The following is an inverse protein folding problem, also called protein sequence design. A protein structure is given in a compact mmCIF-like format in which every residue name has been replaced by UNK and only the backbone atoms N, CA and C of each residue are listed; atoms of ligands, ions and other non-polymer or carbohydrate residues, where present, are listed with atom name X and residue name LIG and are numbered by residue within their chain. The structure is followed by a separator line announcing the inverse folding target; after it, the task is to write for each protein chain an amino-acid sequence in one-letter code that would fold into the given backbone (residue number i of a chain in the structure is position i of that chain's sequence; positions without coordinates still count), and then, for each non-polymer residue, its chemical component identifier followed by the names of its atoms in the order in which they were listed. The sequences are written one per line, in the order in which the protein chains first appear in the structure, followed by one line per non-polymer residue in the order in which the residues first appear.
data_IF_025944823590
#
_entry.id   IF_025944823590
#
_cell.length_a   1.000
_cell.length_b   1.000
_cell.length_c   1.000
_cell.angle_alpha   90.00
_cell.angle_beta   90.00
_cell.angle_gamma   90.00
#
_symmetry.space_group_name_H-M   'P 1'
#
loop_
_entity.id
_entity.type
_entity.pdbx_description
1 polymer ?
#
# COMPACT_ATOMS: atom_id res chain seq x y z
N UNK A 1 -4.88 9.37 12.13
CA UNK A 1 -6.16 8.93 10.86
C UNK A 1 -5.52 7.37 10.29
N UNK A 2 -6.51 6.68 8.99
CA UNK A 2 -5.92 5.70 8.27
C UNK A 2 -6.40 5.48 6.97
N UNK A 3 -5.49 4.73 6.42
CA UNK A 3 -5.96 4.23 4.80
C UNK A 3 -6.10 3.08 4.61
N UNK A 4 -7.52 3.12 3.92
CA UNK A 4 -7.64 1.63 3.57
C UNK A 4 -7.26 1.23 2.38
N UNK A 5 -6.18 -0.09 2.79
CA UNK A 5 -5.85 -0.59 1.59
C UNK A 5 -7.00 -1.61 0.71
N UNK A 6 -7.47 -1.30 -0.33
CA UNK A 6 -8.76 -2.00 -0.92
C UNK A 6 -7.74 -3.36 -2.00
N UNK A 7 -8.35 -4.68 -1.88
CA UNK A 7 -8.05 -5.60 -2.58
C UNK A 7 -9.31 -5.60 -3.62
N UNK A 8 -8.90 -5.71 -4.66
CA UNK A 8 -9.70 -6.16 -6.10
C UNK A 8 -9.88 -7.97 -5.75
N UNK A 9 -10.19 -8.71 -5.79
CA UNK A 9 -10.50 -10.08 -6.77
C UNK A 9 -9.68 -10.30 -7.33
N UNK A 10 -8.71 -10.88 -7.76
CA UNK A 10 -8.86 -11.11 -9.37
C UNK A 10 -9.94 -11.69 -10.53
N UNK A 11 -10.46 -10.74 -10.82
CA UNK A 11 -11.55 -11.36 -11.65
C UNK A 11 -11.29 -12.15 -12.87
N UNK A 12 -12.09 -13.17 -13.53
CA UNK A 12 -11.41 -14.15 -14.31
C UNK A 12 -10.29 -13.60 -16.01
N UNK A 13 -10.79 -12.76 -16.35
CA UNK A 13 -10.37 -12.05 -17.54
C UNK A 13 -10.23 -10.51 -17.32
N UNK A 14 -9.17 -9.66 -17.34
CA UNK A 14 -8.36 -8.72 -17.27
C UNK A 14 -8.96 -7.50 -17.61
N UNK A 15 -10.45 -7.04 -17.90
CA UNK A 15 -10.76 -6.35 -18.23
C UNK A 15 -11.06 -5.37 -17.08
N UNK A 16 -10.85 -4.11 -17.42
CA UNK A 16 -10.73 -2.85 -16.16
C UNK A 16 -12.18 -2.01 -16.57
N UNK A 17 -13.32 -2.99 -15.45
CA UNK A 17 -14.49 -2.43 -15.57
C UNK A 17 -14.14 -1.36 -14.75
N UNK A 18 -14.65 -0.06 -15.20
CA UNK A 18 -14.57 1.82 -14.01
C UNK A 18 -15.57 0.99 -12.62
N UNK A 19 -15.12 1.60 -11.31
CA UNK A 19 -16.41 0.97 -10.26
C UNK A 19 -17.26 1.38 -9.74
N UNK A 20 -18.02 1.06 -9.57
CA UNK A 20 -19.35 1.26 -9.61
C UNK A 20 -19.59 1.85 -7.85
N UNK A 21 -20.13 2.85 -7.79
CA UNK A 21 -20.05 3.26 -6.09
C UNK A 21 -21.01 2.40 -5.62
N UNK A 22 -20.13 2.08 -4.15
CA UNK A 22 -21.09 1.35 -3.17
C UNK A 22 -20.98 -0.52 -3.13
N UNK A 23 -19.83 -0.84 -2.59
CA UNK A 23 -19.87 -2.11 -1.97
C UNK A 23 -19.04 -1.97 -0.40
N UNK A 24 -20.22 -1.82 0.79
CA UNK A 24 -19.50 -1.68 2.21
C UNK A 24 -18.95 -3.17 1.98
N UNK A 25 -17.75 -3.56 2.02
CA UNK A 25 -17.09 -5.54 2.24
C UNK A 25 -15.68 -5.21 1.65
N UNK A 26 -15.16 -4.34 1.15
CA UNK A 26 -13.82 -4.27 0.75
C UNK A 26 -12.93 -5.37 1.58
N UNK A 27 -12.33 -6.42 2.17
CA UNK A 27 -11.61 -6.33 2.39
C UNK A 27 -10.15 -6.04 3.12
N UNK A 28 -10.29 -4.97 3.43
CA UNK A 28 -9.21 -4.02 3.23
C UNK A 28 -8.11 -4.35 4.69
N UNK A 29 -6.89 -4.14 4.93
CA UNK A 29 -6.16 -3.62 5.47
C UNK A 29 -6.43 -2.05 6.20
N UNK A 30 -6.30 -2.06 7.51
CA UNK A 30 -6.67 -0.49 8.06
C UNK A 30 -4.89 -0.19 8.59
N UNK A 31 -4.46 0.92 7.93
CA UNK A 31 -2.95 1.15 7.95
C UNK A 31 -3.07 2.40 9.11
N UNK A 32 -2.42 2.53 10.28
CA UNK A 32 -2.07 3.32 11.53
C UNK A 32 -1.92 4.81 10.59
N UNK A 33 -2.03 6.10 10.52
CA UNK A 33 -1.13 7.44 9.80
C UNK A 33 -1.61 8.43 10.69
N UNK A 34 -1.20 9.87 10.54
CA UNK A 34 -1.88 11.09 10.59
C UNK A 34 -3.19 11.27 10.82
N UNK A 35 -3.88 11.87 11.78
CA UNK A 35 -5.02 12.61 11.32
C UNK A 35 -4.89 13.46 10.49
N UNK A 36 -5.67 13.13 9.36
CA UNK A 36 -5.97 13.94 8.13
C UNK A 36 -4.51 13.66 7.47
N UNK A 37 -3.83 12.52 6.96
CA UNK A 37 -2.88 12.79 6.00
C UNK A 37 -3.01 13.23 5.08
N UNK A 38 -1.78 13.72 4.27
CA UNK A 38 -1.57 14.53 2.97
C UNK A 38 -0.54 14.01 2.29
N UNK A 39 -0.46 14.06 1.46
CA UNK A 39 0.50 13.90 0.39
C UNK A 39 1.37 14.65 0.05
N UNK A 40 2.46 14.34 0.68
CA UNK A 40 3.83 15.69 0.74
C UNK A 40 4.74 15.55 -0.50
N UNK A 41 4.91 14.19 -1.19
CA UNK A 41 5.81 14.22 -2.46
C UNK A 41 5.06 12.88 -2.97
N UNK A 42 5.73 12.74 -4.65
CA UNK A 42 4.97 11.88 -5.08
C UNK A 42 6.56 11.31 -6.31
N UNK A 43 7.02 10.10 -6.08
CA UNK A 43 8.36 9.70 -7.21
C UNK A 43 8.15 8.62 -7.84
N UNK A 44 8.63 8.61 -8.77
CA UNK A 44 8.74 7.16 -9.33
C UNK A 44 10.45 7.87 -10.00
N UNK A 45 10.87 6.50 -9.37
CA UNK A 45 12.50 6.84 -10.02
C UNK A 45 12.80 5.86 -11.32
N UNK A 46 13.66 7.07 -12.35
CA UNK A 46 13.12 6.83 -13.83
C UNK A 46 13.58 4.99 -14.29
N UNK A 47 14.83 4.11 -13.51
CA UNK A 47 15.07 3.36 -13.60
C UNK A 47 14.52 2.19 -13.02
N UNK A 48 13.51 2.52 -12.12
CA UNK A 48 12.98 1.53 -10.82
C UNK A 48 11.72 0.80 -11.06
N UNK A 49 11.00 0.17 -11.38
CA UNK A 49 9.57 0.16 -11.48
C UNK A 49 8.84 0.13 -9.90
N UNK A 50 8.94 1.44 -9.29
CA UNK A 50 8.32 1.69 -8.27
C UNK A 50 7.85 3.22 -8.21
N UNK A 51 7.01 3.11 -7.42
CA UNK A 51 6.24 4.84 -7.09
C UNK A 51 6.34 5.03 -5.10
N UNK A 52 7.15 6.29 -4.97
CA UNK A 52 6.98 6.25 -3.43
C UNK A 52 5.90 7.49 -3.30
N UNK A 53 5.40 7.14 -2.25
CA UNK A 53 4.43 8.80 -1.86
C UNK A 53 4.98 8.75 0.00
N UNK A 54 5.74 10.25 0.06
CA UNK A 54 5.37 10.67 1.69
C UNK A 54 3.95 10.90 1.57
N UNK A 55 4.07 10.87 3.10
CA UNK A 55 2.74 11.77 4.15
C UNK A 55 3.43 12.01 5.14
N UNK A 56 3.04 12.86 5.79
CA UNK A 56 3.31 13.45 7.02
C UNK A 56 3.31 12.43 8.23
N UNK A 57 4.14 11.98 8.70
CA UNK A 57 4.26 10.50 9.71
C UNK A 57 3.53 11.62 11.01
N UNK A 58 2.98 10.39 11.63
CA UNK A 58 2.14 10.62 13.19
C UNK A 58 2.30 9.87 14.31
N UNK A 59 3.35 9.67 14.25
CA UNK A 59 4.52 8.87 15.21
C UNK A 59 5.41 7.71 14.82
N UNK A 60 6.35 7.38 15.78
CA UNK A 60 6.96 6.44 14.90
C UNK A 60 6.69 4.97 14.31
N UNK A 61 5.46 4.49 14.89
CA UNK A 61 4.99 3.39 14.68
C UNK A 61 3.56 3.75 13.46
N UNK A 62 3.78 5.16 12.63
CA UNK A 62 2.62 5.32 11.77
C UNK A 62 3.52 5.17 10.16
N UNK A 63 2.28 5.28 8.94
CA UNK A 63 2.58 5.32 8.20
C UNK A 63 3.31 6.36 7.96
N UNK A 64 4.57 6.81 7.05
CA UNK A 64 4.97 8.07 6.35
C UNK A 64 5.55 8.07 5.43
N UNK A 65 5.17 6.54 4.58
CA UNK A 65 6.10 6.42 2.95
C UNK A 65 5.10 5.39 2.56
N UNK A 66 4.60 5.27 1.25
CA UNK A 66 4.08 4.09 0.92
C UNK A 66 5.06 3.88 -0.67
N UNK A 67 5.35 2.58 -0.72
CA UNK A 67 6.13 2.29 -2.07
C UNK A 67 5.45 1.24 -2.85
N UNK A 68 4.95 1.48 -3.90
CA UNK A 68 4.20 0.47 -4.55
C UNK A 68 5.30 0.01 -5.75
N UNK A 69 5.52 -1.88 -5.45
CA UNK A 69 6.01 -1.94 -6.28
C UNK A 69 5.67 -3.06 -7.23
N UNK A 70 6.13 -2.27 -8.82
CA UNK A 70 5.42 -2.72 -10.19
C UNK A 70 5.93 -3.46 -11.06
N UNK A 71 6.59 -4.89 -10.02
CA UNK A 71 7.08 -5.92 -10.49
C UNK A 71 5.38 -7.18 -11.15
N UNK A 72 5.79 -6.69 -12.41
CA UNK A 72 4.41 -7.56 -13.05
C UNK A 72 3.90 -8.88 -12.19
N UNK A 73 3.77 -9.62 -11.99
CA UNK A 73 3.24 -10.39 -10.85
C UNK A 73 3.52 -10.70 -9.35
N UNK A 74 4.62 -9.80 -9.50
CA UNK A 74 5.14 -9.31 -7.91
C UNK A 74 4.89 -8.67 -7.09
N UNK A 75 4.04 -7.48 -7.81
CA UNK A 75 3.43 -6.36 -7.35
C UNK A 75 3.17 -6.09 -5.82
N UNK A 76 3.21 -5.16 -5.38
CA UNK A 76 2.69 -5.21 -3.99
C UNK A 76 2.81 -3.70 -3.78
N UNK A 77 2.22 -3.39 -2.07
CA UNK A 77 2.34 -2.09 -1.63
C UNK A 77 2.76 -2.37 -0.54
N UNK A 78 3.53 -1.15 -0.02
CA UNK A 78 4.42 -1.21 1.32
C UNK A 78 4.19 -0.04 2.12
N UNK A 79 3.57 -0.30 2.96
CA UNK A 79 3.64 1.35 4.06
C UNK A 79 4.52 1.18 4.93
N UNK A 80 5.26 2.15 5.21
CA UNK A 80 6.90 2.49 5.67
C UNK A 80 6.46 3.45 7.25
N UNK A 81 6.93 3.04 7.95
CA UNK A 81 7.38 3.79 9.46
C UNK A 81 8.70 4.87 9.13
N UNK A 82 8.97 6.01 9.69
CA UNK A 82 10.16 7.23 9.50
C UNK A 82 11.20 6.78 9.63
N UNK A 83 10.92 4.93 10.12
CA UNK A 83 12.94 4.92 10.38
C UNK A 83 13.01 3.41 9.23
N UNK A 84 11.94 3.82 8.15
CA UNK A 84 12.24 2.73 7.15
C UNK A 84 11.23 1.52 7.34
N UNK A 85 10.92 0.93 8.68
CA UNK A 85 10.47 -0.09 9.14
C UNK A 85 9.23 -0.27 7.91
N UNK A 86 8.35 -1.16 7.45
CA UNK A 86 7.51 -2.14 7.23
C UNK A 86 6.54 -2.32 8.55
N UNK A 87 5.39 -1.25 8.37
CA UNK A 87 4.07 -1.83 9.46
C UNK A 87 3.13 -2.43 8.32
N UNK A 88 3.02 -2.48 7.04
CA UNK A 88 1.79 -3.31 6.35
C UNK A 88 2.61 -3.45 4.95
N UNK A 89 2.11 -4.84 4.41
CA UNK A 89 2.04 -4.79 2.81
C UNK A 89 0.68 -5.31 2.49
N UNK A 90 0.53 -5.06 1.63
CA UNK A 90 -0.56 -5.71 0.64
C UNK A 90 -0.56 -7.02 0.64
N UNK A 91 0.56 -7.62 0.17
CA UNK A 91 0.85 -9.19 -0.13
C UNK A 91 1.62 -9.45 1.19
N UNK A 92 1.34 -9.91 1.99
CA UNK A 92 2.38 -10.48 2.99
C UNK A 92 2.71 -11.61 2.63
N UNK A 93 4.31 -11.97 2.27
CA UNK A 93 4.71 -13.18 2.47
C UNK A 93 5.49 -13.31 3.40
N UNK A 94 5.84 -14.90 3.98
CA UNK A 94 6.34 -15.36 4.69
C UNK A 94 7.85 -15.55 4.53
N UNK A 95 9.17 -15.12 4.84
CA UNK A 95 10.07 -15.25 4.45
C UNK A 95 10.87 -16.71 5.06
N UNK A 96 10.64 -17.87 4.61
CA UNK A 96 11.43 -19.17 5.21
C UNK A 96 10.52 -19.41 6.56
N UNK A 97 9.42 -20.25 6.20
CA UNK A 97 8.63 -21.12 7.03
C UNK A 97 9.62 -22.07 7.36
N UNK A 98 10.28 -22.19 8.50
CA UNK A 98 10.64 -23.32 9.12
C UNK A 98 9.77 -24.35 9.66
N UNK A 99 9.01 -25.62 8.79
CA UNK A 99 8.32 -26.04 9.59
C UNK A 99 9.82 -26.94 11.03
#
# INVERSE_FOLDING_TARGET
GWIRVVRDPPGPDGDAGLPTEAAEGWGGRRIPTQRRPRVRRVVAPPDERLLEMEIDAGGPDRASRFVVELMTNQWNVLALAPDGRIVSALWTREAGGRT
#
